data_IF_617680455446
#
_entry.id   IF_617680455446
#
_cell.length_a   1.000
_cell.length_b   1.000
_cell.length_c   1.000
_cell.angle_alpha   90.00
_cell.angle_beta   90.00
_cell.angle_gamma   90.00
#
_symmetry.space_group_name_H-M   'P 1'
#
loop_
_entity.id
_entity.type
_entity.pdbx_description
1 polymer ?
#
# COMPACT_ATOMS: atom_id res chain seq x y z
N UNK A 1 30.27 -15.10 5.06
CA UNK A 1 30.56 -13.77 4.51
C UNK A 1 29.83 -14.19 3.18
N UNK A 2 30.58 -15.19 2.23
CA UNK A 2 30.16 -16.13 1.03
C UNK A 2 29.09 -15.92 0.82
N UNK A 3 28.18 -16.42 1.44
CA UNK A 3 26.87 -16.96 1.45
C UNK A 3 26.08 -15.59 1.07
N UNK A 4 26.28 -14.95 1.85
CA UNK A 4 25.18 -13.59 2.21
C UNK A 4 25.45 -12.64 0.55
N UNK A 5 27.42 -12.40 0.17
CA UNK A 5 27.83 -12.10 -0.70
C UNK A 5 27.01 -13.01 -2.29
N UNK A 6 26.92 -14.15 -2.01
CA UNK A 6 26.08 -14.98 -3.09
C UNK A 6 24.25 -14.86 -3.28
N UNK A 7 23.90 -14.59 -2.04
CA UNK A 7 22.54 -13.91 -1.92
C UNK A 7 22.18 -12.78 -2.92
N UNK A 8 22.80 -11.77 -2.39
CA UNK A 8 22.67 -10.46 -3.34
C UNK A 8 23.29 -10.64 -4.71
N UNK A 9 23.70 -11.66 -5.36
CA UNK A 9 23.96 -11.50 -6.97
C UNK A 9 22.51 -11.53 -7.37
N UNK A 10 22.43 -11.30 -8.75
CA UNK A 10 21.30 -11.49 -9.85
C UNK A 10 20.77 -12.74 -9.98
N UNK A 11 19.59 -13.16 -9.80
CA UNK A 11 19.30 -14.97 -10.08
C UNK A 11 17.89 -14.34 -11.14
N UNK A 12 17.28 -12.85 -10.89
CA UNK A 12 16.32 -12.93 -11.56
C UNK A 12 15.72 -11.33 -11.60
N UNK A 13 14.64 -11.14 -12.49
CA UNK A 13 13.98 -9.64 -12.92
C UNK A 13 12.98 -9.37 -11.87
N UNK A 14 12.77 -10.58 -10.98
CA UNK A 14 11.94 -10.33 -10.18
C UNK A 14 10.15 -9.84 -10.74
N UNK A 15 9.78 -8.83 -9.64
CA UNK A 15 8.60 -8.26 -10.32
C UNK A 15 8.42 -7.62 -11.58
N UNK A 16 9.83 -6.86 -12.09
CA UNK A 16 10.14 -5.88 -12.99
C UNK A 16 11.71 -6.01 -13.58
N UNK A 17 11.71 -5.71 -15.13
CA UNK A 17 13.25 -5.71 -14.99
C UNK A 17 14.29 -4.94 -14.45
N UNK A 18 13.09 -3.82 -14.06
CA UNK A 18 13.77 -2.71 -13.35
C UNK A 18 14.12 -2.81 -12.00
N UNK A 19 14.04 -4.27 -11.27
CA UNK A 19 13.74 -4.37 -9.78
C UNK A 19 14.74 -5.76 -10.09
N UNK A 20 15.95 -6.10 -10.50
CA UNK A 20 16.64 -7.54 -10.45
C UNK A 20 16.30 -8.06 -9.11
N UNK A 21 16.25 -9.55 -8.97
CA UNK A 21 16.78 -9.80 -7.50
C UNK A 21 17.28 -10.86 -7.20
N UNK A 22 18.14 -10.68 -6.26
CA UNK A 22 18.94 -11.66 -5.46
C UNK A 22 18.23 -12.94 -4.54
N UNK A 23 18.46 -13.73 -4.02
CA UNK A 23 17.83 -15.11 -3.11
C UNK A 23 17.34 -14.13 -1.43
N UNK A 24 16.12 -13.66 -2.20
CA UNK A 24 15.54 -12.99 -1.24
C UNK A 24 15.76 -11.52 -0.77
N UNK A 25 16.72 -11.04 -2.17
CA UNK A 25 16.78 -9.67 -1.72
C UNK A 25 16.29 -8.89 -3.39
N UNK A 26 16.00 -7.37 -2.93
CA UNK A 26 15.94 -6.21 -4.58
C UNK A 26 16.95 -5.85 -4.57
N UNK A 27 17.50 -6.09 -5.89
CA UNK A 27 18.27 -5.25 -6.23
C UNK A 27 18.54 -4.12 -6.73
N UNK A 28 18.45 -2.80 -6.15
CA UNK A 28 18.16 -1.60 -6.66
C UNK A 28 19.32 -0.85 -7.27
N UNK A 29 19.02 -0.19 -8.24
CA UNK A 29 20.28 0.72 -8.70
C UNK A 29 19.68 2.14 -7.92
N UNK A 30 20.94 2.63 -7.49
CA UNK A 30 20.65 3.91 -6.90
C UNK A 30 22.08 4.75 -7.43
N UNK A 31 21.94 5.86 -7.74
CA UNK A 31 23.35 7.08 -8.08
C UNK A 31 24.43 6.54 -8.65
N UNK A 32 23.93 4.90 -9.81
CA UNK A 32 25.31 4.55 -10.32
C UNK A 32 26.01 3.36 -9.40
N UNK A 33 25.28 2.53 -8.59
CA UNK A 33 25.48 1.84 -7.64
C UNK A 33 24.40 0.88 -6.86
N UNK A 34 25.03 -0.30 -7.26
CA UNK A 34 23.70 -1.31 -6.70
C UNK A 34 23.75 -1.41 -4.74
N UNK A 35 22.26 -1.13 -4.71
CA UNK A 35 22.31 -1.35 -3.19
C UNK A 35 21.20 -2.56 -3.34
N UNK A 36 21.11 -3.30 -1.84
CA UNK A 36 20.15 -4.67 -1.68
C UNK A 36 18.94 -3.90 -0.81
N UNK A 37 17.70 -4.59 -0.97
CA UNK A 37 16.79 -3.83 0.27
C UNK A 37 16.01 -5.66 0.18
N UNK A 38 15.18 -5.34 1.07
CA UNK A 38 14.41 -6.27 1.80
C UNK A 38 12.97 -5.31 2.59
N UNK A 39 11.94 -5.43 1.98
CA UNK A 39 10.95 -4.72 3.17
C UNK A 39 9.53 -5.61 3.48
N UNK A 40 9.00 -5.47 4.31
CA UNK A 40 7.73 -6.02 5.12
C UNK A 40 6.90 -5.42 5.87
N UNK A 41 5.86 -6.11 5.91
CA UNK A 41 4.67 -6.02 6.69
C UNK A 41 4.10 -6.84 7.25
N UNK A 42 3.61 -6.91 8.78
CA UNK A 42 2.66 -7.79 9.25
C UNK A 42 2.62 -7.13 10.57
N UNK A 43 0.87 -7.98 10.38
CA UNK A 43 0.05 -7.62 11.89
C UNK A 43 0.36 -6.22 12.98
N UNK A 44 0.21 -5.26 11.45
CA UNK A 44 0.35 -3.94 12.42
C UNK A 44 1.90 -3.30 12.82
N UNK A 45 3.00 -4.08 11.89
CA UNK A 45 4.16 -3.72 12.15
C UNK A 45 4.47 -3.52 10.65
N UNK A 46 5.72 -2.50 10.62
CA UNK A 46 6.08 -2.55 9.07
C UNK A 46 7.98 -2.66 9.66
N UNK A 47 8.58 -2.98 8.78
CA UNK A 47 10.68 -3.29 8.15
C UNK A 47 11.11 -2.54 7.23
N UNK A 48 11.72 -2.21 7.24
CA UNK A 48 12.87 -2.36 5.70
C UNK A 48 14.03 -1.79 5.76
N UNK A 49 14.99 -3.00 5.48
CA UNK A 49 16.57 -3.28 5.42
C UNK A 49 17.00 -2.97 4.21
N UNK A 50 17.68 -1.27 4.52
CA UNK A 50 18.82 -1.23 3.26
C UNK A 50 20.42 -1.96 3.12
N UNK A 51 21.02 -2.15 2.36
CA UNK A 51 22.50 -2.45 2.43
C UNK A 51 22.96 -2.21 1.50
N UNK A 52 24.19 -1.25 1.58
CA UNK A 52 24.94 -0.40 0.66
C UNK A 52 26.22 -1.25 0.29
N UNK A 53 26.92 -2.44 -0.20
CA UNK A 53 28.02 -3.04 -0.21
C UNK A 53 29.31 -2.64 -0.26
N UNK A 54 28.95 -1.28 -1.46
CA UNK A 54 30.09 -0.48 -1.80
C UNK A 54 30.62 0.17 -0.48
N UNK A 55 29.67 1.14 -0.06
CA UNK A 55 30.26 2.19 1.51
C UNK A 55 29.85 1.19 2.50
N UNK A 56 29.90 0.00 2.23
CA UNK A 56 29.82 -0.90 3.50
C UNK A 56 28.79 -0.55 5.28
N UNK A 57 27.76 -0.14 4.27
CA UNK A 57 26.56 1.07 5.53
C UNK A 57 25.39 -0.12 5.47
N UNK A 58 24.50 -0.21 6.14
CA UNK A 58 22.70 -0.36 6.51
C UNK A 58 22.02 0.60 7.28
N UNK A 59 21.03 0.30 6.39
CA UNK A 59 20.29 0.91 7.47
C UNK A 59 18.55 0.21 7.74
N UNK A 60 18.11 0.11 9.12
CA UNK A 60 17.44 -0.81 9.34
C UNK A 60 15.82 0.47 9.78
N UNK A 61 15.11 0.23 8.95
CA UNK A 61 13.66 0.87 9.97
C UNK A 61 12.65 -0.06 10.37
N UNK A 62 12.53 0.10 11.47
CA UNK A 62 11.26 -0.62 12.41
C UNK A 62 10.17 0.42 12.58
N UNK A 63 8.77 -0.47 12.36
CA UNK A 63 7.88 0.54 12.51
C UNK A 63 6.58 -0.50 12.91
N UNK A 64 5.80 0.02 14.40
CA UNK A 64 4.97 -0.40 15.03
C UNK A 64 3.47 -0.17 14.64
N UNK A 65 3.89 0.63 13.23
CA UNK A 65 2.67 1.01 12.51
C UNK A 65 2.54 -0.10 11.03
N UNK A 66 1.24 -0.18 10.36
CA UNK A 66 1.20 -0.75 9.14
C UNK A 66 1.29 0.37 7.98
N UNK A 67 2.57 1.18 8.10
CA UNK A 67 2.62 2.13 7.12
C UNK A 67 4.62 1.76 6.66
N UNK A 68 3.95 1.65 5.20
CA UNK A 68 5.23 1.41 4.28
C UNK A 68 6.65 2.64 5.10
N UNK A 69 7.50 1.71 5.50
CA UNK A 69 8.74 2.60 5.77
C UNK A 69 9.82 2.74 4.85
N UNK A 70 9.86 2.08 3.32
CA UNK A 70 10.68 1.57 2.70
C UNK A 70 11.81 3.21 1.99
N UNK A 71 10.74 4.21 2.01
CA UNK A 71 10.88 5.41 1.74
C UNK A 71 11.61 6.28 2.91
N UNK A 72 11.70 6.07 4.25
CA UNK A 72 12.38 6.52 5.15
C UNK A 72 14.18 5.83 4.99
N UNK A 73 13.97 4.28 4.59
CA UNK A 73 15.33 3.50 4.41
C UNK A 73 15.83 4.20 3.74
N UNK A 74 15.30 4.29 2.72
CA UNK A 74 15.54 4.82 0.74
C UNK A 74 16.37 6.01 1.48
N UNK A 75 15.54 6.94 1.88
CA UNK A 75 16.11 8.59 2.92
C UNK A 75 17.33 8.88 3.13
N UNK A 76 17.48 7.65 4.20
CA UNK A 76 18.42 7.72 4.97
C UNK A 76 19.81 7.04 3.94
N UNK A 77 19.68 6.01 3.52
CA UNK A 77 20.50 5.32 2.37
C UNK A 77 21.05 6.38 1.14
N UNK A 78 20.37 7.24 0.97
CA UNK A 78 20.52 8.35 0.23
C UNK A 78 19.38 9.76 0.08
N UNK A 79 20.39 10.65 0.74
CA UNK A 79 19.64 11.62 1.22
C UNK A 79 19.04 12.73 0.20
N UNK A 80 19.82 12.52 -1.11
CA UNK A 80 19.02 13.35 -2.09
C UNK A 80 17.77 12.75 -2.60
N UNK A 81 17.31 11.78 -2.43
CA UNK A 81 16.01 11.29 -2.24
C UNK A 81 14.57 11.50 -1.42
N UNK A 82 14.07 12.46 -1.79
CA UNK A 82 13.32 13.07 -1.21
C UNK A 82 12.12 11.93 -0.07
N UNK A 83 12.00 12.07 1.17
CA UNK A 83 10.45 11.14 1.55
C UNK A 83 9.65 11.40 0.52
N UNK A 84 8.86 10.47 0.77
CA UNK A 84 7.50 10.38 0.38
C UNK A 84 6.30 11.69 0.78
N UNK A 85 5.70 12.41 0.01
CA UNK A 85 4.73 13.66 0.94
C UNK A 85 4.00 12.42 1.28
N UNK A 86 3.63 12.69 3.06
CA UNK A 86 2.41 12.40 3.69
C UNK A 86 1.37 12.99 3.46
N UNK A 87 1.33 14.04 3.12
CA UNK A 87 0.26 14.67 3.10
C UNK A 87 -1.17 14.21 2.67
N UNK A 88 -1.12 13.06 1.58
CA UNK A 88 -2.16 12.40 1.12
C UNK A 88 -2.87 11.59 1.96
N UNK A 89 -1.42 11.23 2.97
CA UNK A 89 -2.31 9.93 3.96
C UNK A 89 -2.89 10.68 5.34
N UNK A 90 -2.31 12.07 5.37
CA UNK A 90 -3.01 13.06 6.57
C UNK A 90 -4.30 13.72 6.15
N UNK A 91 -4.85 13.60 4.89
CA UNK A 91 -6.01 14.31 4.74
C UNK A 91 -7.04 14.35 6.20
N UNK A 92 -7.27 15.48 5.90
CA UNK A 92 -8.57 15.56 6.76
C UNK A 92 -9.79 15.14 6.64
N UNK A 93 -10.10 14.14 7.49
CA UNK A 93 -11.44 13.12 7.19
C UNK A 93 -12.60 14.15 7.55
N UNK A 94 -13.80 14.43 6.60
CA UNK A 94 -14.95 14.68 6.97
C UNK A 94 -15.80 13.45 7.46
N UNK A 95 -16.89 13.87 8.38
CA UNK A 95 -17.98 13.11 8.67
C UNK A 95 -19.39 13.05 7.72
N UNK A 96 -19.19 11.63 7.63
CA UNK A 96 -20.18 10.99 6.32
C UNK A 96 -21.42 11.10 7.38
N UNK A 97 -22.62 10.91 6.75
CA UNK A 97 -23.71 10.64 7.26
C UNK A 97 -24.22 8.86 7.53
N UNK A 98 -24.05 7.98 8.67
CA UNK A 98 -24.36 6.75 8.37
C UNK A 98 -25.09 6.47 7.38
N UNK A 99 -26.39 6.72 7.08
CA UNK A 99 -27.26 6.42 6.20
C UNK A 99 -26.65 6.35 4.70
N UNK A 100 -25.49 7.70 4.40
CA UNK A 100 -24.84 7.45 3.05
C UNK A 100 -24.30 6.38 3.03
N UNK A 101 -23.03 5.82 4.47
CA UNK A 101 -22.55 5.26 4.26
C UNK A 101 -22.95 3.55 3.94
N UNK A 102 -24.19 3.57 4.66
CA UNK A 102 -24.80 2.58 4.62
C UNK A 102 -24.86 1.84 2.93
N UNK A 103 -25.49 2.70 2.17
CA UNK A 103 -25.27 2.82 0.79
C UNK A 103 -23.90 1.50 0.33
N UNK A 104 -22.79 2.37 0.61
CA UNK A 104 -21.59 1.35 0.28
C UNK A 104 -21.08 0.18 0.64
N UNK A 105 -21.43 -0.46 1.92
CA UNK A 105 -21.67 -1.81 2.03
C UNK A 105 -22.33 -3.18 1.21
N UNK A 106 -20.82 -3.67 0.95
CA UNK A 106 -21.01 -4.37 -0.14
C UNK A 106 -20.00 -5.72 -0.18
N UNK A 107 -19.36 -6.41 -1.70
CA UNK A 107 -18.59 -6.82 -2.07
C UNK A 107 -18.41 -6.29 -3.17
N UNK A 108 -17.22 -5.81 -3.86
CA UNK A 108 -17.03 -5.46 -5.13
C UNK A 108 -15.75 -6.52 -5.68
N UNK A 109 -16.39 -6.73 -6.58
CA UNK A 109 -15.29 -7.49 -7.65
C UNK A 109 -14.22 -6.62 -8.46
N UNK A 110 -12.73 -6.79 -8.32
CA UNK A 110 -11.68 -6.00 -9.48
C UNK A 110 -11.23 -6.83 -10.15
N UNK A 111 -11.46 -8.35 -9.89
CA UNK A 111 -11.34 -9.30 -11.40
C UNK A 111 -11.80 -10.54 -10.61
N UNK A 112 -12.05 -11.59 -11.09
CA UNK A 112 -13.12 -12.83 -10.70
C UNK A 112 -12.23 -13.67 -9.50
N UNK A 113 -11.24 -13.17 -9.21
CA UNK A 113 -10.72 -14.14 -7.94
C UNK A 113 -10.18 -13.08 -6.78
N UNK A 114 -10.43 -11.54 -7.04
CA UNK A 114 -9.95 -10.65 -6.21
C UNK A 114 -11.21 -9.22 -5.75
N UNK A 115 -11.34 -9.07 -5.05
CA UNK A 115 -12.48 -8.59 -4.36
C UNK A 115 -12.31 -7.28 -3.22
N UNK A 116 -13.26 -6.61 -3.26
CA UNK A 116 -12.80 -5.43 -1.77
C UNK A 116 -14.32 -5.44 -1.00
N UNK A 117 -13.94 -6.11 0.35
CA UNK A 117 -15.87 -6.17 0.90
C UNK A 117 -15.65 -4.92 1.68
N UNK A 118 -16.87 -4.12 1.61
CA UNK A 118 -16.68 -2.89 2.33
C UNK A 118 -17.91 -3.23 3.32
N UNK A 119 -17.74 -2.83 4.81
CA UNK A 119 -18.17 -3.02 5.83
C UNK A 119 -19.13 -2.24 6.91
N UNK A 120 -19.66 -1.44 7.46
CA UNK A 120 -20.43 -0.62 8.41
C UNK A 120 -20.02 -1.09 9.74
N UNK A 121 -19.39 -0.52 10.58
CA UNK A 121 -19.21 -1.10 11.93
C UNK A 121 -19.30 0.23 13.09
N UNK A 122 -19.79 0.32 14.11
CA UNK A 122 -19.73 1.45 14.68
C UNK A 122 -19.87 2.96 14.07
N UNK A 123 -20.50 3.30 12.94
CA UNK A 123 -20.55 4.28 12.72
C UNK A 123 -19.64 4.69 11.33
N UNK A 124 -18.46 3.35 11.29
CA UNK A 124 -17.40 3.76 10.36
C UNK A 124 -17.41 2.52 9.31
N UNK A 125 -16.63 3.06 8.16
CA UNK A 125 -16.49 2.31 7.31
C UNK A 125 -15.10 1.31 7.39
N UNK A 126 -15.42 0.17 7.03
CA UNK A 126 -13.81 -0.79 6.82
C UNK A 126 -13.77 -1.36 5.57
N UNK A 127 -12.55 -1.70 4.86
CA UNK A 127 -12.39 -2.29 3.53
C UNK A 127 -11.74 -3.29 4.07
N UNK A 128 -11.88 -4.50 3.11
CA UNK A 128 -10.97 -5.52 3.15
C UNK A 128 -10.86 -6.26 2.08
N UNK A 129 -9.52 -6.21 1.60
CA UNK A 129 -9.32 -6.82 0.12
C UNK A 129 -9.35 -8.31 0.29
N UNK A 130 -9.38 -9.24 -0.34
CA UNK A 130 -9.63 -11.06 -0.35
C UNK A 130 -7.80 -11.07 -0.23
N UNK A 131 -7.79 -12.11 0.73
CA UNK A 131 -6.24 -12.76 1.60
C UNK A 131 -5.53 -11.43 2.34
N UNK A 132 -6.46 -10.16 2.70
CA UNK A 132 -5.84 -9.41 3.51
C UNK A 132 -6.45 -8.80 4.94
N UNK A 133 -6.11 -8.15 5.31
CA UNK A 133 -6.52 -7.40 7.14
C UNK A 133 -7.68 -6.64 6.70
N UNK A 134 -8.67 -6.54 7.56
CA UNK A 134 -9.17 -5.54 6.86
C UNK A 134 -9.08 -4.10 7.79
N UNK A 135 -9.29 -2.78 7.45
CA UNK A 135 -8.98 -1.24 7.70
C UNK A 135 -10.04 -0.50 7.27
N UNK A 136 -9.99 0.35 8.16
CA UNK A 136 -11.04 1.97 8.11
C UNK A 136 -10.64 2.54 7.18
N UNK A 137 -11.62 3.34 6.47
CA UNK A 137 -11.43 3.81 5.37
C UNK A 137 -12.54 4.74 6.13
N UNK A 138 -11.81 6.03 5.76
CA UNK A 138 -12.11 7.71 6.21
C UNK A 138 -12.54 9.02 4.98
N UNK A 139 -13.79 9.13 4.85
CA UNK A 139 -14.76 9.61 4.60
C UNK A 139 -13.30 11.61 4.03
N UNK A 140 -13.60 11.35 2.77
CA UNK A 140 -12.78 12.93 1.92
C UNK A 140 -14.26 13.78 1.62
N UNK A 141 -15.21 13.29 1.08
CA UNK A 141 -16.46 13.45 0.47
C UNK A 141 -17.25 12.28 1.24
N UNK A 142 -18.84 12.81 0.64
CA UNK A 142 -19.87 11.84 0.45
C UNK A 142 -19.54 10.70 -0.08
N UNK A 143 -18.64 10.54 -1.49
CA UNK A 143 -18.90 9.42 -2.19
C UNK A 143 -17.27 9.67 -1.89
N UNK A 144 -16.20 9.86 -1.72
CA UNK A 144 -15.05 9.43 -1.95
C UNK A 144 -14.38 9.54 -0.40
N UNK A 145 -13.62 8.27 -0.27
CA UNK A 145 -12.90 7.83 0.74
C UNK A 145 -11.23 7.27 0.25
N UNK A 146 -10.62 7.56 1.57
CA UNK A 146 -9.47 7.14 1.84
C UNK A 146 -8.63 6.19 3.06
N UNK A 147 -7.89 6.13 2.58
CA UNK A 147 -7.03 5.12 3.99
C UNK A 147 -6.19 5.79 4.48
N UNK A 148 -5.35 5.96 5.97
CA UNK A 148 -4.82 5.71 6.34
C UNK A 148 -3.34 5.11 6.88
N UNK A 149 -3.91 3.89 6.41
CA UNK A 149 -2.91 2.39 6.34
C UNK A 149 -1.70 2.21 4.83
N UNK A 150 -2.57 3.07 4.03
CA UNK A 150 -2.43 2.33 2.39
C UNK A 150 -2.43 4.17 1.77
N UNK A 151 -1.48 4.79 1.14
CA UNK A 151 -1.99 5.79 -0.05
C UNK A 151 -3.53 5.12 -0.80
N UNK A 152 -4.44 4.83 -0.61
CA UNK A 152 -5.40 4.39 -1.39
C UNK A 152 -6.79 5.30 -1.30
N UNK A 153 -7.00 5.53 -2.44
CA UNK A 153 -8.73 6.22 -2.44
C UNK A 153 -9.64 5.49 -2.85
N UNK A 154 -11.11 5.49 -2.80
CA UNK A 154 -11.75 4.71 -3.22
C UNK A 154 -13.14 5.63 -3.60
N UNK A 155 -13.23 5.57 -4.64
CA UNK A 155 -14.95 6.49 -4.97
C UNK A 155 -16.03 5.71 -5.62
N UNK A 156 -16.94 5.76 -4.29
CA UNK A 156 -18.19 5.02 -4.70
C UNK A 156 -18.91 5.78 -6.13
N UNK A 157 -19.87 5.08 -6.67
CA UNK A 157 -20.23 5.46 -8.19
C UNK A 157 -21.62 4.71 -8.09
N UNK A 158 -22.31 5.47 -8.82
CA UNK A 158 -23.79 4.86 -9.25
C UNK A 158 -24.60 4.03 -8.49
N UNK A 159 -25.09 5.26 -7.13
CA UNK A 159 -25.55 4.68 -6.29
C UNK A 159 -27.44 4.28 -7.20
N UNK A 160 -28.10 3.34 -6.75
CA UNK A 160 -29.35 3.14 -7.64
C UNK A 160 -29.73 2.34 -6.64
N UNK A 161 -31.28 2.44 -6.00
CA UNK A 161 -32.06 1.62 -5.00
C UNK A 161 -31.22 1.89 -3.41
N UNK A 162 -30.51 2.79 -3.41
CA UNK A 162 -29.98 3.01 -2.29
C UNK A 162 -28.61 2.46 -1.89
N UNK A 163 -28.03 2.12 -2.97
CA UNK A 163 -26.97 0.88 -3.01
C UNK A 163 -25.74 1.38 -4.13
N UNK A 164 -24.73 1.46 -3.74
CA UNK A 164 -23.20 1.76 -4.87
C UNK A 164 -23.34 0.48 -5.22
N UNK A 165 -23.58 0.80 -6.85
CA UNK A 165 -23.19 -0.71 -7.85
C UNK A 165 -21.91 -0.53 -8.45
N UNK A 166 -20.63 0.09 -7.84
CA UNK A 166 -19.23 0.10 -8.45
C UNK A 166 -18.73 1.22 -7.53
N UNK A 167 -17.34 1.06 -7.61
CA UNK A 167 -16.67 2.40 -7.12
C UNK A 167 -15.33 1.77 -7.72
N UNK A 168 -14.43 3.08 -8.18
CA UNK A 168 -13.19 3.30 -7.96
C UNK A 168 -11.82 3.27 -7.43
N UNK A 169 -11.04 2.31 -7.40
CA UNK A 169 -10.21 2.42 -6.31
C UNK A 169 -8.87 2.82 -7.46
N UNK A 170 -8.36 4.20 -6.61
CA UNK A 170 -7.06 4.59 -7.17
C UNK A 170 -5.59 3.93 -5.77
N UNK A 171 -5.10 3.71 -6.24
CA UNK A 171 -3.30 3.30 -5.66
C UNK A 171 -2.50 3.23 -6.42
N UNK A 172 -1.28 3.86 -5.68
CA UNK A 172 -0.24 3.92 -6.25
C UNK A 172 -0.29 4.45 -8.10
N UNK A 173 -1.26 5.50 -8.01
CA UNK A 173 -1.20 5.95 -9.53
C UNK A 173 -2.05 5.25 -10.31
N UNK A 174 -2.38 3.86 -9.68
CA UNK A 174 -3.43 3.25 -10.89
C UNK A 174 -4.66 3.16 -10.19
N UNK A 175 -5.52 3.60 -11.25
CA UNK A 175 -7.11 3.51 -10.76
C UNK A 175 -7.81 2.12 -11.90
N UNK A 176 -8.87 1.28 -10.99
CA UNK A 176 -9.49 0.28 -11.12
C UNK A 176 -11.11 0.68 -11.05
N UNK A 177 -11.46 0.17 -11.53
CA UNK A 177 -13.39 -0.11 -11.14
C UNK A 177 -13.31 -1.38 -10.83
N UNK A 178 -14.22 -1.27 -9.82
CA UNK A 178 -14.94 -2.36 -9.22
C UNK A 178 -15.90 -2.19 -9.16
N UNK A 179 -16.72 -3.65 -9.63
CA UNK A 179 -18.48 -4.24 -9.60
C UNK A 179 -19.39 -4.60 -8.42
N UNK A 180 -19.97 -3.92 -7.55
CA UNK A 180 -20.85 -4.99 -6.62
C UNK A 180 -21.17 -6.04 -7.25
N UNK A 181 -21.12 -6.71 -6.47
CA UNK A 181 -21.68 -8.87 -6.64
C UNK A 181 -22.39 -9.04 -5.42
N UNK A 182 -22.26 -8.19 -4.52
CA UNK A 182 -23.33 -8.40 -3.20
C UNK A 182 -23.61 -7.30 -2.57
#
# INVERSE_FOLDING_TARGET
RAAFELAQKRYGDGMSPMNPTGLAWILAPLNGRTVVNHDGMTGGFSASLWVDPERKSCVAVLSNASAAVLDIGLHLMEPSIPLKNLAAMRATAVSVDVKTMTQYVGTYALTPTFSVTVRLRDGKLFAQATGQGEFEIFGKSNTTFFARVTPLEIVFEDVKDGKASSFSLTQNGNTRKAMRVE
#
